data_IF_957543834763
#
_entry.id   IF_957543834763
#
_cell.length_a   1.000
_cell.length_b   1.000
_cell.length_c   1.000
_cell.angle_alpha   90.00
_cell.angle_beta   90.00
_cell.angle_gamma   90.00
#
_symmetry.space_group_name_H-M   'P 1'
#
loop_
_entity.id
_entity.type
_entity.pdbx_description
1 polymer ?
#
# COMPACT_ATOMS: atom_id res chain seq x y z
N UNK A 1 30.94 -3.81 -7.65
CA UNK A 1 30.62 -4.50 -9.00
C UNK A 1 28.76 -5.11 -8.80
N UNK A 2 27.93 -4.29 -8.16
CA UNK A 2 26.80 -5.13 -6.92
C UNK A 2 25.74 -4.09 -7.79
N UNK A 3 25.63 -3.16 -8.28
CA UNK A 3 24.42 -2.29 -8.65
C UNK A 3 23.90 -2.88 -10.14
N UNK A 4 22.98 -2.73 -10.36
CA UNK A 4 22.05 -3.32 -11.71
C UNK A 4 21.01 -2.33 -12.05
N UNK A 5 21.10 -1.71 -13.29
CA UNK A 5 20.31 -0.59 -13.67
C UNK A 5 19.67 -1.10 -14.97
N UNK A 6 18.16 -1.31 -14.62
CA UNK A 6 17.30 -1.90 -15.99
C UNK A 6 16.39 -0.68 -16.16
N UNK A 7 16.85 -0.26 -17.66
CA UNK A 7 15.77 0.76 -18.76
C UNK A 7 15.61 -0.05 -19.34
N UNK A 8 13.41 -0.73 -19.69
CA UNK A 8 13.12 -0.82 -20.32
C UNK A 8 12.07 -0.14 -21.03
N UNK A 9 11.94 0.30 -22.65
CA UNK A 9 10.64 0.59 -23.51
C UNK A 9 10.19 -1.01 -24.32
N UNK A 10 8.99 -1.07 -23.82
CA UNK A 10 8.49 -1.96 -24.10
C UNK A 10 7.29 -1.51 -25.22
N UNK A 11 7.17 -2.22 -26.77
CA UNK A 11 5.94 -1.38 -27.61
C UNK A 11 4.93 -1.62 -27.05
N UNK A 12 4.31 -2.98 -26.60
CA UNK A 12 3.07 -3.05 -26.18
C UNK A 12 2.89 -3.90 -24.92
N UNK A 13 3.47 -4.32 -24.30
CA UNK A 13 3.75 -5.87 -23.05
C UNK A 13 5.35 -5.76 -22.83
N UNK A 14 5.19 -5.61 -21.49
CA UNK A 14 6.58 -5.70 -20.90
C UNK A 14 6.48 -6.67 -19.83
N UNK A 15 7.51 -8.10 -19.97
CA UNK A 15 7.49 -8.96 -19.04
C UNK A 15 8.90 -9.09 -18.53
N UNK A 16 9.35 -9.24 -16.99
CA UNK A 16 10.44 -9.17 -16.49
C UNK A 16 10.45 -10.30 -15.20
N UNK A 17 11.90 -11.08 -15.84
CA UNK A 17 11.70 -12.29 -14.34
C UNK A 17 13.41 -11.43 -14.01
N UNK A 18 13.66 -11.06 -12.57
CA UNK A 18 15.05 -10.45 -12.51
C UNK A 18 15.32 -11.00 -11.25
N UNK A 19 16.99 -11.58 -11.56
CA UNK A 19 17.50 -11.62 -10.01
C UNK A 19 18.71 -10.76 -10.48
N UNK A 20 19.05 -9.62 -9.34
CA UNK A 20 19.42 -8.51 -9.42
C UNK A 20 21.15 -9.04 -8.45
N UNK A 21 21.97 -8.41 -8.20
CA UNK A 21 23.40 -9.21 -7.18
C UNK A 21 23.06 -8.29 -6.18
N UNK A 22 22.92 -6.98 -5.97
CA UNK A 22 22.68 -6.62 -4.96
C UNK A 22 21.48 -5.20 -4.52
N UNK A 23 21.77 -4.42 -5.55
CA UNK A 23 20.79 -3.30 -5.86
C UNK A 23 20.30 -3.13 -7.44
N UNK A 24 19.04 -3.07 -7.24
CA UNK A 24 18.24 -2.76 -8.37
C UNK A 24 17.40 -1.67 -8.85
N UNK A 25 18.16 -0.89 -9.69
CA UNK A 25 17.10 0.15 -10.48
C UNK A 25 15.96 -0.57 -11.79
N UNK A 26 14.79 -0.28 -11.40
CA UNK A 26 13.99 -0.16 -12.55
C UNK A 26 13.38 1.20 -13.20
N UNK A 27 13.79 1.23 -14.40
CA UNK A 27 12.94 2.77 -14.95
C UNK A 27 11.91 2.26 -16.40
N UNK A 28 10.85 1.81 -15.82
CA UNK A 28 10.03 0.94 -17.22
C UNK A 28 9.01 1.94 -17.88
N UNK A 29 9.12 1.62 -18.85
CA UNK A 29 7.68 1.94 -19.54
C UNK A 29 7.08 1.01 -20.81
N UNK A 30 5.86 1.15 -20.49
CA UNK A 30 5.61 0.15 -20.95
C UNK A 30 3.93 0.22 -21.37
N UNK A 31 3.67 0.59 -22.68
CA UNK A 31 2.30 1.15 -23.22
C UNK A 31 1.18 0.42 -22.89
N UNK A 32 1.11 -0.88 -22.33
CA UNK A 32 -0.30 -1.79 -22.21
C UNK A 32 0.06 -2.26 -20.93
N UNK A 33 0.80 -3.29 -20.67
CA UNK A 33 1.01 -4.17 -19.93
C UNK A 33 2.90 -4.33 -19.37
N UNK A 34 2.52 -4.21 -18.17
CA UNK A 34 4.12 -4.60 -17.38
C UNK A 34 4.17 -5.76 -16.43
N UNK A 35 4.71 -6.37 -15.99
CA UNK A 35 4.58 -7.13 -15.73
C UNK A 35 5.83 -7.76 -14.96
N UNK A 36 6.07 -7.36 -13.83
CA UNK A 36 7.36 -8.19 -13.02
C UNK A 36 7.58 -9.10 -11.62
N UNK A 37 8.52 -9.78 -11.68
CA UNK A 37 8.83 -10.81 -10.91
C UNK A 37 10.38 -10.69 -10.73
N UNK A 38 10.36 -9.72 -9.52
CA UNK A 38 12.20 -9.30 -9.23
C UNK A 38 12.42 -10.21 -7.77
N UNK A 39 13.75 -10.44 -7.58
CA UNK A 39 14.56 -10.67 -6.74
C UNK A 39 15.77 -9.79 -6.56
N UNK A 40 15.60 -9.05 -5.45
CA UNK A 40 17.16 -8.54 -5.39
C UNK A 40 17.00 -8.43 -3.68
N UNK A 41 18.67 -8.92 -3.35
CA UNK A 41 18.56 -9.74 -2.35
C UNK A 41 18.93 -7.73 -1.07
N UNK A 42 19.40 -7.05 -1.56
CA UNK A 42 19.25 -5.78 -0.39
C UNK A 42 18.06 -4.80 -0.86
N UNK A 43 18.57 -3.73 -1.64
CA UNK A 43 17.64 -2.98 -2.28
C UNK A 43 16.81 -2.54 -3.81
N UNK A 44 15.88 -2.75 -3.73
CA UNK A 44 14.74 -2.59 -4.93
C UNK A 44 14.29 -1.15 -5.16
N UNK A 45 14.71 -0.62 -6.46
CA UNK A 45 13.91 0.65 -6.95
C UNK A 45 13.11 0.67 -8.28
N UNK A 46 11.92 1.03 -8.14
CA UNK A 46 10.79 0.89 -9.13
C UNK A 46 10.43 2.59 -9.57
N UNK A 47 10.64 2.72 -10.79
CA UNK A 47 9.82 4.01 -11.49
C UNK A 47 9.04 2.99 -13.00
N UNK A 48 7.98 2.82 -12.86
CA UNK A 48 6.91 2.06 -13.93
C UNK A 48 5.91 3.74 -14.28
N UNK A 49 5.76 3.89 -15.84
CA UNK A 49 4.68 3.88 -16.49
C UNK A 49 4.23 3.00 -17.19
N UNK A 50 2.79 3.01 -16.83
CA UNK A 50 2.02 1.68 -17.40
C UNK A 50 0.96 2.06 -18.10
N UNK A 51 0.02 2.75 -18.86
CA UNK A 51 -1.20 3.22 -19.62
C UNK A 51 -2.01 2.28 -18.94
N UNK A 52 -1.99 0.39 -19.38
CA UNK A 52 -3.48 0.11 -18.90
C UNK A 52 -2.53 -0.42 -17.12
N UNK A 53 -1.90 -2.15 -17.41
CA UNK A 53 -2.16 -3.12 -16.02
C UNK A 53 -0.71 -2.74 -15.78
N UNK A 54 -0.76 -2.73 -14.59
CA UNK A 54 0.85 -3.23 -13.49
C UNK A 54 0.58 -4.04 -12.60
N UNK A 55 1.64 -5.34 -13.03
CA UNK A 55 1.82 -6.05 -11.88
C UNK A 55 3.22 -6.10 -11.07
N UNK A 56 3.21 -6.56 -10.05
CA UNK A 56 4.62 -6.31 -9.85
C UNK A 56 4.52 -7.66 -8.05
N UNK A 57 5.33 -8.45 -8.40
CA UNK A 57 5.73 -9.68 -7.45
C UNK A 57 7.52 -9.60 -7.11
N UNK A 58 7.56 -8.64 -5.85
CA UNK A 58 9.27 -7.85 -5.38
C UNK A 58 9.59 -8.94 -3.88
N UNK A 59 11.10 -9.39 -4.02
CA UNK A 59 11.19 -9.76 -2.66
C UNK A 59 12.66 -9.16 -2.76
N UNK A 60 12.95 -8.30 -1.54
CA UNK A 60 13.83 -7.87 -1.44
C UNK A 60 14.16 -7.53 -0.08
N UNK A 61 14.84 -8.35 0.30
CA UNK A 61 15.14 -8.76 1.92
C UNK A 61 15.82 -6.79 2.84
N UNK A 62 15.82 -6.13 2.37
CA UNK A 62 16.09 -4.59 3.01
C UNK A 62 14.77 -3.95 2.61
N UNK A 63 15.13 -3.09 1.46
CA UNK A 63 14.55 -1.58 0.78
C UNK A 63 13.95 -2.28 0.09
N UNK A 64 12.40 -1.55 -0.38
CA UNK A 64 11.51 -1.78 -1.82
C UNK A 64 10.57 -0.43 -1.53
N UNK A 65 11.38 -0.13 -3.05
CA UNK A 65 10.28 1.28 -3.12
C UNK A 65 9.97 1.84 -4.56
N UNK A 66 8.75 1.55 -4.70
CA UNK A 66 7.75 1.76 -5.99
C UNK A 66 7.33 3.10 -6.00
N UNK A 67 7.45 3.68 -7.19
CA UNK A 67 6.60 4.57 -7.51
C UNK A 67 6.07 4.35 -9.20
N UNK A 68 4.91 4.05 -9.44
CA UNK A 68 4.15 3.50 -10.07
C UNK A 68 3.08 4.85 -10.20
N UNK A 69 2.91 5.07 -12.04
CA UNK A 69 1.97 5.70 -12.61
C UNK A 69 1.27 5.15 -13.50
N UNK A 70 -0.19 4.62 -13.57
CA UNK A 70 -0.73 3.32 -14.06
C UNK A 70 -2.56 3.94 -14.29
N UNK A 71 -2.55 4.02 -15.48
CA UNK A 71 -3.68 5.08 -15.74
C UNK A 71 -5.81 3.85 -15.27
N UNK A 72 -5.13 3.00 -15.06
CA UNK A 72 -6.40 1.72 -14.66
C UNK A 72 -5.96 0.95 -13.64
N UNK A 73 -4.98 0.03 -13.70
CA UNK A 73 -5.05 -1.01 -12.83
C UNK A 73 -3.95 -1.19 -12.06
N UNK A 74 -3.43 -1.24 -11.15
CA UNK A 74 -2.23 -1.65 -10.27
C UNK A 74 -2.37 -2.83 -8.91
N UNK A 75 -1.12 -3.72 -9.34
CA UNK A 75 -1.45 -5.36 -8.64
C UNK A 75 -0.02 -4.96 -7.68
N UNK A 76 0.29 -5.17 -6.25
CA UNK A 76 1.08 -5.25 -5.26
C UNK A 76 1.65 -6.42 -4.91
N UNK A 77 2.55 -7.44 -4.91
CA UNK A 77 3.37 -8.29 -3.63
C UNK A 77 4.64 -8.17 -3.27
N UNK A 78 4.19 -7.25 -2.22
CA UNK A 78 5.93 -7.18 -2.06
C UNK A 78 6.37 -7.89 -0.39
N UNK A 79 7.08 -8.67 -0.98
CA UNK A 79 8.06 -9.13 0.66
C UNK A 79 9.29 -8.42 0.81
N UNK A 80 9.55 -7.63 1.49
CA UNK A 80 10.60 -6.79 2.17
C UNK A 80 10.38 -6.88 3.88
N UNK A 81 11.50 -7.50 4.19
CA UNK A 81 12.18 -7.73 5.54
C UNK A 81 12.08 -6.39 6.26
N UNK A 82 12.50 -5.30 5.70
CA UNK A 82 12.84 -4.35 6.53
C UNK A 82 11.87 -3.20 6.19
N UNK A 83 12.27 -2.56 5.12
CA UNK A 83 11.30 -1.21 4.67
C UNK A 83 10.50 -1.49 3.44
N UNK A 84 9.24 -1.07 3.23
CA UNK A 84 8.61 -1.23 1.99
C UNK A 84 7.60 0.56 1.93
N UNK A 85 8.29 1.05 0.85
CA UNK A 85 7.78 2.34 0.47
C UNK A 85 6.40 2.49 -0.97
N UNK A 86 5.48 2.57 -1.17
CA UNK A 86 4.73 2.97 -2.32
C UNK A 86 3.99 4.12 -2.34
N UNK A 87 4.65 4.82 -3.67
CA UNK A 87 3.61 6.13 -4.04
C UNK A 87 3.01 5.02 -5.13
N UNK A 88 1.73 5.18 -5.33
CA UNK A 88 0.83 4.38 -6.27
C UNK A 88 -0.42 5.57 -7.10
N UNK A 89 -0.33 6.26 -8.26
CA UNK A 89 -1.23 6.82 -8.72
C UNK A 89 -2.19 6.14 -10.18
N UNK A 90 -3.36 5.37 -9.37
CA UNK A 90 -3.64 4.55 -10.13
C UNK A 90 -5.62 5.02 -10.23
N UNK A 91 -5.78 5.26 -11.05
CA UNK A 91 -7.18 6.23 -11.71
C UNK A 91 -8.66 4.90 -11.41
N UNK A 92 -8.49 3.60 -11.86
CA UNK A 92 -9.62 2.81 -11.23
C UNK A 92 -8.96 1.73 -9.97
N UNK A 93 -8.24 1.11 -10.11
CA UNK A 93 -8.14 -0.14 -9.21
C UNK A 93 -6.84 -0.27 -8.38
N UNK A 94 -6.43 -0.28 -7.11
CA UNK A 94 -5.32 -0.42 -6.26
C UNK A 94 -5.18 -1.55 -5.70
N UNK A 95 -4.37 -2.29 -5.65
CA UNK A 95 -4.35 -3.72 -4.67
C UNK A 95 -2.88 -4.08 -4.34
N UNK A 96 -2.93 -3.92 -2.67
CA UNK A 96 -1.60 -4.22 -2.15
C UNK A 96 -1.56 -5.14 -1.21
N UNK A 97 -0.48 -6.18 -1.24
CA UNK A 97 -0.63 -7.72 -0.62
C UNK A 97 0.84 -6.99 0.32
N UNK A 98 1.19 -6.55 1.39
CA UNK A 98 2.70 -6.56 1.83
C UNK A 98 2.78 -7.01 3.54
N UNK A 99 3.97 -7.77 3.29
CA UNK A 99 4.77 -8.34 4.28
C UNK A 99 6.20 -7.39 4.63
N UNK A 100 6.07 -6.73 6.05
CA UNK A 100 7.17 -5.47 6.05
C UNK A 100 7.70 -5.76 7.37
N UNK A 101 8.21 -6.63 7.92
CA UNK A 101 8.52 -6.94 9.30
C UNK A 101 8.94 -5.25 10.65
N UNK A 102 9.43 -4.44 9.21
CA UNK A 102 10.01 -3.12 10.49
C UNK A 102 8.93 -1.96 9.78
N UNK A 103 8.86 -1.13 8.71
CA UNK A 103 8.20 -0.53 8.22
C UNK A 103 7.39 -0.30 7.16
N UNK A 104 6.25 0.00 6.84
CA UNK A 104 5.31 0.17 5.63
C UNK A 104 5.03 1.72 5.39
N UNK A 105 5.29 2.41 4.59
CA UNK A 105 4.46 3.35 3.59
C UNK A 105 3.81 3.43 2.84
N UNK A 106 2.93 3.87 2.55
CA UNK A 106 1.45 3.80 1.57
C UNK A 106 1.39 5.22 1.06
N UNK A 107 1.08 5.75 0.15
CA UNK A 107 0.78 7.25 -0.33
C UNK A 107 0.03 6.58 -1.51
N UNK A 108 -1.37 6.41 -1.99
CA UNK A 108 -2.30 5.65 -2.91
C UNK A 108 -3.30 6.93 -3.24
N UNK A 109 -3.29 7.07 -4.62
CA UNK A 109 -4.83 8.09 -5.27
C UNK A 109 -5.14 7.26 -6.20
N UNK A 110 -6.62 6.81 -5.93
CA UNK A 110 -7.01 5.97 -6.91
C UNK A 110 -9.00 5.93 -6.37
N UNK A 111 -9.03 6.85 -7.71
CA UNK A 111 -10.62 7.53 -7.86
C UNK A 111 -11.56 6.24 -7.47
N UNK A 112 -11.30 5.06 -8.16
CA UNK A 112 -12.84 4.03 -7.98
C UNK A 112 -12.36 3.04 -6.84
N UNK A 113 -11.41 2.17 -6.41
CA UNK A 113 -11.13 0.78 -5.47
C UNK A 113 -9.90 0.93 -4.69
N UNK A 114 -9.06 0.76 -3.78
CA UNK A 114 -8.20 0.95 -2.96
C UNK A 114 -8.23 -0.46 -2.12
N UNK A 115 -7.64 -1.55 -2.07
CA UNK A 115 -7.34 -2.46 -1.16
C UNK A 115 -5.97 -2.92 -0.58
N UNK A 116 -5.62 -2.69 0.35
CA UNK A 116 -4.87 -3.27 1.56
C UNK A 116 -4.85 -3.94 2.32
N UNK A 117 -3.90 -4.83 2.19
CA UNK A 117 -3.53 -6.47 3.47
C UNK A 117 -1.96 -5.81 3.81
N UNK A 118 -1.86 -5.44 4.75
CA UNK A 118 -0.58 -4.97 5.59
C UNK A 118 -0.81 -6.05 6.99
N UNK A 119 0.70 -6.45 6.57
CA UNK A 119 1.72 -7.28 8.03
C UNK A 119 3.11 -6.46 8.24
N UNK A 120 2.80 -5.51 9.39
CA UNK A 120 3.70 -4.52 9.65
C UNK A 120 4.30 -4.21 11.07
N UNK A 121 4.94 -5.53 11.79
CA UNK A 121 5.32 -5.90 13.35
C UNK A 121 5.31 -4.02 13.80
N UNK A 122 6.07 -3.24 13.44
CA UNK A 122 6.76 -2.08 13.96
C UNK A 122 5.82 -1.33 13.37
N UNK A 123 5.91 -0.45 12.44
CA UNK A 123 5.02 0.80 11.71
C UNK A 123 4.43 0.68 10.28
N UNK A 124 2.84 1.18 10.80
CA UNK A 124 2.52 0.85 9.46
C UNK A 124 1.71 3.10 9.01
N UNK A 125 2.46 3.10 8.05
CA UNK A 125 1.35 4.53 7.84
C UNK A 125 0.49 4.60 6.02
N UNK A 126 -0.20 4.67 5.86
CA UNK A 126 -0.89 5.05 5.61
C UNK A 126 -2.26 6.64 4.82
N UNK A 127 -1.64 7.00 3.42
CA UNK A 127 -2.50 7.97 3.20
C UNK A 127 -3.10 7.91 2.13
N UNK A 128 -4.58 7.56 2.03
CA UNK A 128 -5.51 7.13 1.01
C UNK A 128 -6.11 8.26 0.63
N UNK A 129 -6.47 8.91 -0.77
CA UNK A 129 -7.71 9.51 -1.53
C UNK A 129 -8.48 8.41 -2.51
N UNK A 130 -9.58 7.60 -2.08
CA UNK A 130 -9.98 6.96 -2.90
C UNK A 130 -12.14 7.68 -3.24
N UNK A 131 -12.05 8.31 -3.98
CA UNK A 131 -13.47 8.97 -4.05
C UNK A 131 -14.72 7.35 -3.50
N UNK A 132 -14.14 6.40 -4.26
CA UNK A 132 -15.89 5.53 -4.15
C UNK A 132 -15.44 4.54 -2.94
N UNK A 133 -14.64 3.62 -3.08
CA UNK A 133 -14.52 2.38 -1.87
C UNK A 133 -12.77 2.33 -1.37
N UNK A 134 -12.69 2.06 0.00
CA UNK A 134 -11.30 1.69 0.44
C UNK A 134 -11.53 0.92 1.48
N UNK A 135 -10.35 -0.19 1.43
CA UNK A 135 -10.56 -1.48 2.51
C UNK A 135 -9.38 -1.45 2.98
N UNK A 136 -9.19 -1.77 4.08
CA UNK A 136 -8.06 -1.79 4.75
C UNK A 136 -7.66 -3.35 6.00
N UNK A 137 -6.92 -3.92 5.60
CA UNK A 137 -6.88 -5.01 7.19
C UNK A 137 -5.35 -4.86 7.17
N UNK A 138 -5.09 -4.50 8.41
CA UNK A 138 -3.74 -4.43 9.25
C UNK A 138 -3.56 -4.92 10.42
N UNK A 139 -2.21 -5.54 10.48
CA UNK A 139 -2.23 -5.95 12.01
C UNK A 139 -0.47 -5.28 12.03
N UNK A 140 -0.48 -4.29 12.77
CA UNK A 140 0.92 -3.89 13.06
C UNK A 140 0.91 -3.61 14.63
N UNK A 141 1.19 -4.78 15.53
CA UNK A 141 2.10 -4.59 16.97
C UNK A 141 2.24 -3.33 17.35
N UNK A 142 2.60 -2.39 16.74
CA UNK A 142 3.24 -0.92 17.67
C UNK A 142 2.52 0.16 17.29
N UNK A 143 2.59 0.48 16.51
CA UNK A 143 2.14 1.86 15.35
C UNK A 143 1.03 2.08 14.20
N UNK A 144 0.33 2.40 13.98
CA UNK A 144 -0.86 2.72 12.88
C UNK A 144 -1.37 3.52 12.34
N UNK A 145 -0.79 4.33 11.39
CA UNK A 145 -1.47 5.90 11.40
C UNK A 145 -2.69 5.62 9.84
N UNK A 146 -3.73 5.97 9.85
CA UNK A 146 -4.78 5.88 8.83
C UNK A 146 -4.80 7.46 8.86
N UNK A 147 -4.98 7.71 7.86
CA UNK A 147 -5.82 9.39 6.83
C UNK A 147 -6.13 8.68 5.72
N UNK A 148 -7.22 8.76 5.50
CA UNK A 148 -7.85 8.04 4.47
C UNK A 148 -9.27 9.06 3.83
N UNK A 149 -9.53 9.53 2.77
CA UNK A 149 -10.74 10.25 2.41
C UNK A 149 -11.33 9.40 1.24
N UNK A 150 -12.64 8.74 1.50
CA UNK A 150 -13.32 8.06 0.84
C UNK A 150 -14.68 8.46 0.82
N UNK A 151 -15.68 9.47 0.15
CA UNK A 151 -16.88 9.76 0.00
C UNK A 151 -17.60 8.50 0.18
N UNK A 152 -17.54 7.46 -0.48
CA UNK A 152 -18.64 6.16 -0.42
C UNK A 152 -18.02 5.39 0.59
N UNK A 153 -17.70 4.46 0.81
CA UNK A 153 -17.26 3.55 1.83
C UNK A 153 -15.72 3.04 1.98
N UNK A 154 -15.57 3.03 3.38
CA UNK A 154 -14.39 2.43 3.56
C UNK A 154 -14.59 1.81 5.24
N UNK A 155 -14.00 0.58 4.88
CA UNK A 155 -13.58 -0.30 5.86
C UNK A 155 -12.41 -0.25 6.38
N UNK A 156 -12.30 -0.54 7.71
CA UNK A 156 -10.98 -1.22 8.43
C UNK A 156 -11.33 -2.19 9.52
N UNK A 157 -10.20 -3.07 9.24
CA UNK A 157 -9.80 -4.35 10.39
C UNK A 157 -8.19 -4.24 10.80
N UNK A 158 -8.03 -3.24 11.99
CA UNK A 158 -6.52 -2.73 12.21
C UNK A 158 -6.69 -3.57 13.71
N UNK A 159 -5.57 -4.49 13.62
CA UNK A 159 -5.01 -5.05 15.61
C UNK A 159 -3.72 -4.50 15.29
N UNK A 160 -3.77 -3.43 16.40
CA UNK A 160 -2.36 -2.67 16.65
C UNK A 160 -2.38 -2.38 18.39
N UNK A 161 -1.78 -3.23 19.02
CA UNK A 161 -1.62 -3.56 20.33
C UNK A 161 -1.47 -2.16 20.88
N UNK A 162 -0.55 -1.53 20.49
CA UNK A 162 0.08 -0.21 21.33
C UNK A 162 -0.63 1.06 21.05
N UNK A 163 -0.35 1.30 19.68
CA UNK A 163 -1.00 2.64 19.55
C UNK A 163 -2.01 2.68 17.88
N UNK A 164 -2.93 3.40 17.56
CA UNK A 164 -3.76 3.46 16.53
C UNK A 164 -4.24 4.84 16.29
N UNK A 165 -4.13 5.86 15.12
CA UNK A 165 -4.75 6.91 14.63
C UNK A 165 -4.87 6.83 13.18
N UNK A 166 -6.71 7.51 13.78
CA UNK A 166 -7.40 7.14 12.29
C UNK A 166 -8.11 8.35 12.15
N UNK A 167 -7.68 9.10 11.27
CA UNK A 167 -8.66 10.40 9.92
C UNK A 167 -9.09 9.92 8.87
N UNK A 168 -10.38 9.82 9.13
CA UNK A 168 -11.51 9.46 8.06
C UNK A 168 -12.55 10.27 7.61
N UNK A 169 -13.11 10.49 6.47
CA UNK A 169 -13.75 11.28 5.97
C UNK A 169 -14.37 10.40 5.01
N UNK A 170 -15.99 9.73 5.16
CA UNK A 170 -16.23 8.69 4.91
C UNK A 170 -18.21 9.21 5.13
N UNK A 171 -18.34 10.31 3.62
CA UNK A 171 -19.64 10.65 3.89
C UNK A 171 -20.66 9.89 3.78
N UNK A 172 -20.74 8.41 3.42
CA UNK A 172 -22.13 7.78 3.22
C UNK A 172 -21.60 6.78 4.33
N UNK A 173 -20.22 5.34 4.01
CA UNK A 173 -20.31 4.68 4.76
C UNK A 173 -19.32 4.46 5.59
N UNK A 174 -18.92 3.95 6.84
CA UNK A 174 -17.67 3.93 7.80
C UNK A 174 -17.96 2.72 8.63
N UNK A 175 -16.96 1.52 8.14
CA UNK A 175 -16.93 0.32 9.18
C UNK A 175 -15.87 0.11 9.70
N UNK A 176 -15.36 -0.09 11.49
CA UNK A 176 -13.98 0.24 12.14
C UNK A 176 -14.35 -1.32 12.96
N UNK A 177 -13.39 -2.55 12.82
CA UNK A 177 -12.70 -3.01 13.99
C UNK A 177 -11.59 -3.14 14.44
N UNK A 178 -11.51 -1.84 15.44
CA UNK A 178 -9.80 -2.01 15.83
C UNK A 178 -9.71 -2.59 17.29
N UNK A 179 -8.72 -3.16 17.29
CA UNK A 179 -8.26 -3.63 18.49
C UNK A 179 -6.77 -2.84 18.96
N UNK A 180 -6.78 -2.09 20.04
CA UNK A 180 -5.79 -1.22 20.30
C UNK A 180 -5.64 -1.45 21.88
N UNK A 181 -4.95 -2.14 22.87
CA UNK A 181 -5.20 -2.19 24.05
C UNK A 181 -4.55 -1.01 24.59
N UNK A 182 -3.92 -0.37 24.36
CA UNK A 182 -3.35 1.02 24.69
C UNK A 182 -3.82 2.18 24.68
N UNK A 183 -3.56 2.29 23.21
CA UNK A 183 -3.87 4.02 22.82
C UNK A 183 -5.16 3.86 21.60
N UNK A 184 -5.99 4.51 21.60
CA UNK A 184 -6.74 4.51 20.05
C UNK A 184 -7.61 6.36 20.14
N UNK A 185 -6.78 6.68 18.96
CA UNK A 185 -7.44 8.21 18.45
C UNK A 185 -8.60 8.05 17.06
N UNK A 186 -9.52 8.68 17.23
CA UNK A 186 -10.49 8.57 16.16
C UNK A 186 -10.73 9.91 15.78
N UNK A 187 -11.08 10.31 14.74
CA UNK A 187 -11.41 11.18 13.70
C UNK A 187 -12.39 10.96 12.57
N UNK A 188 -13.70 10.79 12.47
CA UNK A 188 -14.62 10.09 11.60
C UNK A 188 -15.33 10.80 11.61
N UNK A 189 -15.37 11.31 10.09
CA UNK A 189 -16.80 12.35 10.04
C UNK A 189 -17.70 11.15 8.95
N UNK A 190 -19.38 10.61 9.21
CA UNK A 190 -19.84 9.73 8.21
C UNK A 190 -21.13 10.33 8.77
N UNK A 191 -22.15 11.23 8.20
CA UNK A 191 -22.94 11.60 8.35
C UNK A 191 -24.20 10.50 8.36
N UNK A 192 -24.20 9.69 7.32
CA UNK A 192 -24.87 8.38 7.12
C UNK A 192 -25.12 7.26 8.09
N UNK A 193 -24.29 6.77 8.16
CA UNK A 193 -23.77 5.24 8.37
C UNK A 193 -22.40 5.06 9.10
N UNK A 194 -22.26 5.04 10.50
CA UNK A 194 -21.19 4.56 11.15
C UNK A 194 -21.00 3.79 11.97
N UNK A 195 -20.07 2.57 11.40
CA UNK A 195 -20.06 1.54 12.84
C UNK A 195 -19.25 0.96 13.47
N UNK A 196 -18.99 1.02 15.06
CA UNK A 196 -17.46 1.11 15.73
C UNK A 196 -17.14 -0.06 16.18
N UNK A 197 -16.50 -1.18 16.51
CA UNK A 197 -15.97 -2.15 17.84
C UNK A 197 -14.68 -1.81 17.83
N UNK A 198 -14.20 -1.12 18.86
CA UNK A 198 -13.25 -0.36 19.57
C UNK A 198 -13.02 -1.25 20.90
N UNK A 199 -11.63 -1.73 20.86
CA UNK A 199 -11.21 -2.13 22.39
C UNK A 199 -10.12 -2.34 22.73
N UNK A 200 -9.84 -0.92 23.05
CA UNK A 200 -9.00 0.08 23.84
C UNK A 200 -9.26 0.29 25.19
N UNK A 201 -8.52 0.40 26.05
CA UNK A 201 -8.77 1.21 27.40
C UNK A 201 -8.89 2.74 27.66
N UNK A 202 -7.73 3.12 26.52
CA UNK A 202 -8.19 5.01 26.56
C UNK A 202 -8.31 4.70 25.20
N UNK A 203 -9.87 5.94 24.81
CA UNK A 203 -10.20 6.48 23.42
C UNK A 203 -10.34 7.64 23.35
N UNK A 204 -9.95 8.43 22.71
CA UNK A 204 -9.87 10.12 22.21
C UNK A 204 -10.26 10.22 21.02
#
# INVERSE_FOLDING_TARGET
PFVAWFKVKAPFVAWFKVKAPFVAWFKVKAPFVAWFKVKAPFVAWFKVKAPFVAWFKVNAPFVAWFKVEAPSVAWFKVKAPFVAWFKVEAPFVAWFKVKAPFVAWFKVKAPFVSWFKVNAPFVAWFKVKAPFVAWFKVKAPFVAWFKVKAPFVAWFKVKAPFVAWFKVKAPFVAWFKVKAPFVAWFKVKAPFVAWFKVKAPFVA
#
